data_IF_432945563487
#
_entry.id   IF_432945563487
#
_cell.length_a   1.000
_cell.length_b   1.000
_cell.length_c   1.000
_cell.angle_alpha   90.00
_cell.angle_beta   90.00
_cell.angle_gamma   90.00
#
_symmetry.space_group_name_H-M   'P 1'
#
loop_
_entity.id
_entity.type
_entity.pdbx_description
1 polymer ?
#
# COMPACT_ATOMS: atom_id res chain seq x y z
N UNK A 1 20.12 -0.99 -6.54
CA UNK A 1 19.20 -1.56 -6.76
C UNK A 1 18.75 -2.96 -7.92
N UNK A 2 20.21 -2.89 -8.46
CA UNK A 2 20.31 -3.88 -9.73
C UNK A 2 20.48 -5.33 -9.71
N UNK A 3 21.40 -5.35 -8.49
CA UNK A 3 21.52 -6.78 -7.74
C UNK A 3 20.50 -7.07 -6.37
N UNK A 4 19.42 -6.25 -6.37
CA UNK A 4 18.77 -7.11 -5.18
C UNK A 4 17.62 -8.28 -6.05
N UNK A 5 17.47 -9.01 -5.03
CA UNK A 5 17.08 -10.27 -4.74
C UNK A 5 15.37 -10.04 -5.20
N UNK A 6 14.98 -10.63 -6.33
CA UNK A 6 13.49 -10.27 -6.61
C UNK A 6 12.30 -10.92 -5.58
N UNK A 7 11.59 -10.44 -5.12
CA UNK A 7 10.38 -11.31 -4.03
C UNK A 7 8.95 -11.15 -4.58
N UNK A 8 8.15 -12.10 -4.65
CA UNK A 8 6.82 -12.11 -4.91
C UNK A 8 5.80 -12.19 -3.95
N UNK A 9 5.84 -11.80 -3.24
CA UNK A 9 5.00 -10.63 -2.12
C UNK A 9 5.42 -9.36 -1.92
N UNK A 10 4.51 -8.50 -1.58
CA UNK A 10 4.51 -6.82 -1.60
C UNK A 10 5.02 -6.76 0.17
N UNK A 11 4.03 -7.46 0.52
CA UNK A 11 3.71 -7.58 1.91
C UNK A 11 5.03 -8.69 3.06
N UNK A 12 5.35 -8.36 3.77
CA UNK A 12 5.80 -9.24 4.56
C UNK A 12 4.80 -10.13 5.58
N UNK A 13 5.28 -11.44 5.93
CA UNK A 13 4.08 -11.73 7.01
C UNK A 13 4.01 -11.26 8.28
N UNK A 14 2.47 -10.94 8.81
CA UNK A 14 2.88 -9.98 9.74
C UNK A 14 2.93 -8.42 9.48
N UNK A 15 2.53 -8.14 8.33
CA UNK A 15 2.95 -6.86 8.33
C UNK A 15 2.17 -5.83 8.75
N UNK A 16 2.77 -4.85 9.83
CA UNK A 16 1.94 -3.71 10.72
C UNK A 16 3.36 -3.21 10.82
N UNK A 17 3.15 -1.65 10.66
CA UNK A 17 3.51 -0.46 11.01
C UNK A 17 2.68 0.41 12.11
N UNK A 18 3.10 0.81 12.80
CA UNK A 18 3.42 1.72 13.90
C UNK A 18 3.81 2.93 14.09
N UNK A 19 3.52 3.89 14.20
CA UNK A 19 4.52 5.06 15.06
C UNK A 19 5.55 4.97 15.93
N UNK A 20 5.55 4.18 17.08
CA UNK A 20 6.62 3.64 17.41
C UNK A 20 7.41 3.01 16.49
N UNK A 21 7.31 2.99 15.33
CA UNK A 21 8.42 2.75 14.12
C UNK A 21 9.45 3.74 13.92
N UNK A 22 8.86 5.38 13.85
CA UNK A 22 9.44 6.27 13.54
C UNK A 22 10.42 6.69 14.69
N UNK A 23 11.28 7.65 13.75
CA UNK A 23 12.71 8.08 14.85
C UNK A 23 12.29 8.70 15.79
N UNK A 24 12.87 7.83 17.08
CA UNK A 24 12.69 8.89 18.32
C UNK A 24 14.37 9.37 18.83
N UNK A 25 15.30 9.25 17.93
CA UNK A 25 16.29 10.29 18.20
C UNK A 25 16.82 10.79 17.38
N UNK A 26 17.98 11.69 17.39
CA UNK A 26 18.11 12.77 16.34
C UNK A 26 19.06 12.15 15.39
N UNK A 27 19.64 11.11 15.33
CA UNK A 27 20.90 9.88 15.10
C UNK A 27 19.84 9.33 13.73
N UNK A 28 18.54 8.79 13.82
CA UNK A 28 17.80 7.89 13.31
C UNK A 28 17.18 8.76 12.40
N UNK A 29 16.55 10.33 13.14
CA UNK A 29 16.24 11.06 11.98
C UNK A 29 17.55 11.84 10.68
N UNK A 30 18.32 12.23 11.68
CA UNK A 30 19.35 12.40 10.12
C UNK A 30 19.77 11.07 9.25
N UNK A 31 19.95 9.81 9.97
CA UNK A 31 19.71 9.00 8.93
C UNK A 31 18.80 8.90 8.00
N UNK A 32 17.57 9.29 8.64
CA UNK A 32 16.72 9.17 7.30
C UNK A 32 16.42 10.40 6.38
N UNK A 33 16.85 11.59 6.71
CA UNK A 33 17.26 13.22 6.20
C UNK A 33 17.47 12.72 4.63
N UNK A 34 18.92 12.01 4.67
CA UNK A 34 19.43 11.77 3.45
C UNK A 34 18.75 10.72 2.64
N UNK A 35 17.44 10.08 3.14
CA UNK A 35 16.14 9.32 2.40
C UNK A 35 15.40 10.07 1.59
N UNK A 36 15.56 9.51 0.30
CA UNK A 36 14.28 10.09 -0.42
C UNK A 36 12.99 9.97 -0.27
N UNK A 37 12.65 9.12 0.95
CA UNK A 37 11.52 8.65 1.38
C UNK A 37 10.41 9.01 0.64
N UNK A 38 9.79 10.13 1.03
CA UNK A 38 8.39 10.90 -0.03
C UNK A 38 8.65 11.15 -1.57
N UNK A 39 9.80 11.25 -1.89
CA UNK A 39 9.92 11.37 -3.30
C UNK A 39 9.66 9.47 -3.79
N UNK A 40 10.13 8.63 -3.10
CA UNK A 40 9.86 7.23 -3.66
C UNK A 40 8.54 6.72 -3.18
N UNK A 41 7.60 6.91 -2.39
CA UNK A 41 6.72 6.58 -1.62
C UNK A 41 5.35 7.38 -2.99
N UNK A 42 5.61 8.52 -3.36
CA UNK A 42 4.95 9.17 -4.21
C UNK A 42 4.84 8.51 -5.67
N UNK A 43 6.20 8.31 -6.28
CA UNK A 43 6.28 7.83 -7.54
C UNK A 43 5.44 6.04 -6.98
N UNK A 44 5.78 5.37 -6.04
CA UNK A 44 5.14 3.89 -5.88
C UNK A 44 3.20 4.47 -5.77
N UNK A 45 2.29 5.57 -5.42
CA UNK A 45 1.34 6.06 -5.62
C UNK A 45 1.27 5.92 -6.77
N UNK A 46 1.69 6.55 -7.89
CA UNK A 46 2.03 6.66 -8.83
C UNK A 46 1.56 5.34 -9.71
N UNK A 47 2.20 4.36 -9.86
CA UNK A 47 2.20 3.42 -9.85
C UNK A 47 1.51 2.65 -9.74
N UNK A 48 0.91 2.90 -8.24
CA UNK A 48 -0.10 2.16 -7.40
C UNK A 48 -1.51 2.39 -8.74
N UNK A 49 -1.52 4.01 -8.31
CA UNK A 49 -2.97 4.03 -9.63
C UNK A 49 -3.03 3.50 -10.79
N UNK A 50 -1.87 3.65 -11.60
CA UNK A 50 -1.97 3.69 -12.64
C UNK A 50 -2.19 2.38 -13.31
N UNK A 51 -1.56 1.35 -13.25
CA UNK A 51 -1.36 -0.23 -13.04
C UNK A 51 -1.38 -1.18 -12.11
N UNK A 52 -1.04 -1.01 -10.90
CA UNK A 52 -0.74 -1.83 -9.72
C UNK A 52 -1.27 -1.98 -8.51
N UNK A 53 -2.85 -2.37 -8.78
CA UNK A 53 -3.79 -2.66 -7.68
C UNK A 53 -3.71 -3.76 -6.27
N UNK A 54 -2.45 -4.64 -6.82
CA UNK A 54 -1.72 -5.55 -5.80
C UNK A 54 -0.67 -4.21 -4.84
N UNK A 55 -0.51 -3.49 -5.11
CA UNK A 55 0.47 -2.91 -3.85
C UNK A 55 -0.50 -1.76 -3.29
N UNK A 56 -1.01 -1.61 -3.39
CA UNK A 56 -2.33 0.03 -2.76
C UNK A 56 -2.56 -0.21 -1.49
N UNK A 57 -2.86 -1.54 -0.84
CA UNK A 57 -2.83 -1.87 0.85
C UNK A 57 -1.30 -1.33 1.08
N UNK A 58 0.09 -1.60 0.70
CA UNK A 58 1.46 -1.72 1.21
C UNK A 58 1.68 -0.16 1.28
N UNK A 59 1.46 0.54 0.01
CA UNK A 59 1.51 1.98 -0.43
C UNK A 59 0.46 2.40 0.51
N UNK A 60 -0.58 2.75 0.69
CA UNK A 60 -1.47 3.30 1.05
C UNK A 60 -0.64 3.29 2.99
N UNK A 61 -0.50 2.26 3.72
CA UNK A 61 0.48 1.97 5.08
C UNK A 61 1.62 2.94 5.08
N UNK A 62 2.66 2.52 4.11
CA UNK A 62 3.62 3.33 4.20
C UNK A 62 3.39 4.92 4.10
N UNK A 63 2.56 5.52 3.43
CA UNK A 63 2.29 7.19 2.98
C UNK A 63 1.54 7.62 3.93
N UNK A 64 1.72 6.87 5.08
CA UNK A 64 0.97 7.43 6.11
C UNK A 64 1.95 8.29 7.17
N UNK A 65 3.58 7.64 7.22
CA UNK A 65 4.67 7.90 7.70
C UNK A 65 5.28 9.04 6.84
N UNK A 66 4.78 9.03 5.78
CA UNK A 66 6.21 10.53 4.92
C UNK A 66 6.34 11.69 5.49
N UNK A 67 5.89 11.91 6.94
CA UNK A 67 5.84 13.13 7.55
C UNK A 67 7.45 13.06 8.23
N UNK A 68 7.06 11.70 9.04
CA UNK A 68 8.51 11.31 9.79
C UNK A 68 8.62 9.89 9.66
N UNK A 69 9.30 9.28 8.47
CA UNK A 69 9.83 8.02 8.34
C UNK A 69 11.06 7.49 9.13
N UNK A 70 10.68 6.05 9.78
CA UNK A 70 11.69 5.61 10.31
C UNK A 70 12.30 4.76 9.15
N UNK A 71 13.44 3.68 9.51
CA UNK A 71 14.45 2.72 9.03
C UNK A 71 13.11 1.52 8.32
N UNK A 72 12.35 1.32 9.57
CA UNK A 72 11.82 -0.13 8.93
C UNK A 72 10.70 0.34 7.74
N UNK A 73 9.90 1.55 7.79
CA UNK A 73 9.37 2.54 6.35
C UNK A 73 9.94 2.41 5.62
N UNK A 74 11.63 2.62 5.46
CA UNK A 74 12.17 2.46 4.49
C UNK A 74 12.24 0.92 3.98
N UNK A 75 12.39 0.22 4.62
CA UNK A 75 13.08 -1.25 4.32
C UNK A 75 11.87 -1.98 3.69
N UNK A 76 10.50 -1.40 3.75
CA UNK A 76 9.18 -2.13 3.32
C UNK A 76 8.76 -1.11 1.84
N UNK A 77 9.41 -0.17 1.75
CA UNK A 77 9.29 1.10 0.30
C UNK A 77 10.48 -0.04 -0.11
N UNK A 78 11.83 -0.23 0.10
CA UNK A 78 12.61 -1.52 -0.39
C UNK A 78 12.17 -2.84 -1.00
N UNK A 79 11.54 -3.25 -0.07
CA UNK A 79 11.00 -4.62 -0.57
C UNK A 79 9.46 -4.44 -1.27
N UNK A 80 8.62 -3.41 -1.39
CA UNK A 80 8.04 -3.23 -2.47
C UNK A 80 8.37 -2.92 -4.16
N UNK A 81 9.74 -1.85 -3.82
CA UNK A 81 10.57 -1.62 -5.42
C UNK A 81 11.33 -3.41 -5.49
N UNK A 82 11.27 -4.31 -5.03
CA UNK A 82 11.90 -5.57 -5.41
C UNK A 82 10.82 -6.34 -5.92
N UNK A 83 9.83 -6.22 -5.24
CA UNK A 83 8.61 -7.42 -5.15
C UNK A 83 8.06 -6.50 -7.19
N UNK A 84 7.61 -5.20 -7.02
CA UNK A 84 7.86 -4.30 -8.07
C UNK A 84 8.97 -5.17 -9.80
N UNK A 85 9.84 -5.22 -9.06
CA UNK A 85 10.97 -5.96 -9.66
C UNK A 85 10.89 -7.27 -10.09
N UNK A 86 10.24 -8.05 -9.46
CA UNK A 86 10.35 -9.24 -9.35
C UNK A 86 9.09 -9.74 -9.99
N UNK A 87 8.30 -8.87 -10.47
CA UNK A 87 6.43 -8.64 -11.01
C UNK A 87 6.84 -8.14 -12.17
N UNK A 88 7.70 -7.48 -12.69
CA UNK A 88 7.42 -6.47 -14.10
C UNK A 88 6.97 -6.71 -15.40
N UNK A 89 6.92 -7.70 -15.53
CA UNK A 89 6.00 -8.34 -16.48
C UNK A 89 4.61 -8.79 -16.18
N UNK A 90 3.78 -8.60 -15.09
CA UNK A 90 2.62 -8.82 -14.87
C UNK A 90 2.02 -7.64 -15.31
N UNK A 91 0.45 -7.67 -15.66
CA UNK A 91 0.04 -6.82 -16.42
C UNK A 91 -1.58 -6.94 -16.15
N UNK A 92 -2.48 -5.88 -16.47
CA UNK A 92 -3.94 -5.65 -16.45
C UNK A 92 -4.11 -6.27 -17.13
N UNK A 93 -5.19 -7.31 -17.51
CA UNK A 93 -5.80 -8.18 -18.85
C UNK A 93 -7.00 -7.93 -19.06
N UNK A 94 -7.80 -7.55 -20.09
CA UNK A 94 -8.96 -7.08 -20.34
C UNK A 94 -9.24 -8.53 -21.54
N UNK A 95 -9.59 -9.11 -21.00
CA UNK A 95 -10.02 -10.86 -22.11
C UNK A 95 -11.58 -10.93 -21.92
N UNK A 96 -12.62 -10.03 -21.41
CA UNK A 96 -14.06 -10.56 -21.58
C UNK A 96 -14.64 -10.24 -22.39
N UNK A 97 -15.48 -11.39 -23.09
CA UNK A 97 -16.71 -10.61 -24.06
C UNK A 97 -17.63 -10.01 -23.58
N UNK A 98 -17.30 -9.95 -22.20
CA UNK A 98 -18.61 -9.33 -21.87
C UNK A 98 -18.42 -7.91 -20.63
N UNK A 99 -18.96 -7.16 -21.74
CA UNK A 99 -18.49 -5.59 -20.94
C UNK A 99 -19.57 -5.11 -19.85
N UNK A 100 -19.37 -5.86 -18.37
CA UNK A 100 -20.45 -5.85 -17.22
C UNK A 100 -19.48 -5.47 -16.37
N UNK A 101 -19.51 -4.03 -16.00
CA UNK A 101 -18.90 -3.47 -15.15
C UNK A 101 -19.39 -4.24 -13.94
N UNK A 102 -18.24 -4.73 -13.02
CA UNK A 102 -18.21 -5.74 -11.67
C UNK A 102 -18.41 -4.51 -10.31
N UNK A 103 -18.91 -4.48 -9.55
CA UNK A 103 -17.89 -3.57 -8.18
C UNK A 103 -17.96 -4.88 -6.83
N UNK A 104 -17.02 -4.38 -6.44
CA UNK A 104 -15.94 -5.39 -5.30
C UNK A 104 -16.25 -4.02 -4.16
N UNK A 105 -16.55 -4.44 -2.68
CA UNK A 105 -16.47 -3.76 -1.74
C UNK A 105 -15.79 -4.63 -0.48
N UNK A 106 -14.99 -4.00 0.33
CA UNK A 106 -14.33 -4.90 1.31
C UNK A 106 -13.92 -3.92 2.43
N UNK A 107 -14.00 -4.25 3.71
CA UNK A 107 -14.22 -3.49 4.91
C UNK A 107 -12.87 -4.51 6.28
N UNK A 108 -11.61 -3.65 6.26
CA UNK A 108 -11.15 -4.69 7.09
C UNK A 108 -10.79 -3.63 8.49
N UNK A 109 -11.27 -5.13 9.57
CA UNK A 109 -11.52 -4.44 11.12
C UNK A 109 -9.97 -3.80 11.67
N UNK A 110 -10.24 -2.94 11.81
CA UNK A 110 -8.85 -2.11 12.54
C UNK A 110 -7.48 -2.57 12.10
N UNK A 111 -7.14 -2.45 10.33
CA UNK A 111 -6.17 -2.34 10.09
C UNK A 111 -5.56 -1.46 10.20
N UNK A 112 -5.72 -0.31 11.35
CA UNK A 112 -4.34 0.85 11.68
C UNK A 112 -4.36 0.37 13.35
N UNK A 113 -3.06 0.12 13.34
CA UNK A 113 -2.49 0.08 14.66
C UNK A 113 -2.47 1.32 15.59
N UNK A 114 -2.72 2.68 14.84
CA UNK A 114 -1.94 3.59 15.35
C UNK A 114 -3.65 4.42 15.79
N UNK A 115 -4.70 4.67 15.13
CA UNK A 115 -5.78 4.99 15.11
C UNK A 115 -7.26 4.07 15.28
N UNK A 116 -7.11 2.90 15.11
CA UNK A 116 -7.60 1.90 15.06
C UNK A 116 -8.88 2.34 14.32
N UNK A 117 -8.62 2.52 13.25
CA UNK A 117 -9.38 2.56 12.06
C UNK A 117 -9.66 1.75 10.92
N UNK A 118 -10.67 1.32 10.88
CA UNK A 118 -11.14 0.37 9.72
C UNK A 118 -10.84 0.89 8.23
N UNK A 119 -10.20 0.23 7.57
CA UNK A 119 -9.57 0.24 5.90
C UNK A 119 -10.34 0.02 5.02
N UNK A 120 -11.34 0.86 4.10
CA UNK A 120 -12.31 0.46 3.40
C UNK A 120 -11.36 0.69 1.96
N UNK A 121 -12.20 -0.67 1.39
CA UNK A 121 -11.70 -0.76 0.10
C UNK A 121 -13.23 -0.97 -1.34
N UNK A 122 -12.25 -0.66 -2.37
CA UNK A 122 -13.73 -0.93 -3.94
C UNK A 122 -12.44 -1.36 -4.75
N UNK A 123 -13.32 -2.07 -5.59
CA UNK A 123 -12.41 -2.42 -7.11
C UNK A 123 -13.60 -2.72 -8.30
N UNK A 124 -13.53 -1.87 -9.35
CA UNK A 124 -14.21 -2.28 -10.14
C UNK A 124 -13.54 -2.75 -11.43
N UNK A 125 -14.12 -3.84 -11.74
CA UNK A 125 -13.65 -4.79 -13.12
C UNK A 125 -14.70 -4.60 -14.27
N UNK A 126 -14.08 -4.47 -15.08
CA UNK A 126 -14.45 -5.17 -16.57
C UNK A 126 -13.90 -5.70 -17.85
N UNK A 127 -14.71 -6.43 -17.93
CA UNK A 127 -14.08 -7.49 -18.93
C UNK A 127 -12.59 -8.46 -18.13
N UNK A 128 -12.95 -9.09 -17.07
CA UNK A 128 -12.01 -9.44 -16.07
C UNK A 128 -10.90 -8.57 -15.41
N UNK A 129 -11.15 -7.65 -15.86
CA UNK A 129 -9.86 -6.64 -15.45
C UNK A 129 -9.84 -5.65 -14.75
N UNK A 130 -8.71 -5.29 -13.81
CA UNK A 130 -9.12 -3.88 -12.61
C UNK A 130 -9.47 -2.40 -13.46
N UNK A 131 -10.27 -1.85 -13.30
CA UNK A 131 -10.43 -0.50 -13.91
C UNK A 131 -10.33 0.56 -12.69
N UNK A 132 -10.63 0.54 -12.14
CA UNK A 132 -11.01 1.18 -10.38
C UNK A 132 -10.92 1.03 -9.23
N UNK A 133 -9.61 1.21 -8.90
CA UNK A 133 -9.50 0.63 -7.14
C UNK A 133 -9.35 1.80 -6.12
N UNK A 134 -9.22 1.83 -5.10
CA UNK A 134 -9.18 2.40 -4.19
C UNK A 134 -8.85 1.68 -2.93
N UNK A 135 -8.05 1.87 -1.98
CA UNK A 135 -8.38 1.31 -0.29
C UNK A 135 -7.76 2.95 0.61
N UNK A 136 -8.45 3.18 1.54
CA UNK A 136 -8.86 4.09 2.35
C UNK A 136 -8.85 3.97 3.33
N UNK A 137 -8.21 4.42 4.57
CA UNK A 137 -8.60 4.88 6.18
C UNK A 137 -9.76 5.86 6.05
N UNK A 138 -10.82 4.89 7.03
CA UNK A 138 -11.86 5.84 7.34
C UNK A 138 -11.50 7.10 7.80
N UNK A 139 -12.66 7.97 8.17
CA UNK A 139 -12.03 9.45 8.67
C UNK A 139 -13.02 9.04 10.19
N UNK A 140 -14.02 8.06 10.52
CA UNK A 140 -14.97 7.61 11.41
C UNK A 140 -14.11 6.83 12.18
N UNK A 141 -14.75 6.49 13.20
CA UNK A 141 -14.52 4.69 13.86
C UNK A 141 -15.62 4.31 14.16
N UNK A 142 -15.65 3.08 13.18
CA UNK A 142 -16.80 2.01 13.14
C UNK A 142 -16.77 1.49 14.71
N UNK A 143 -17.97 0.82 15.02
CA UNK A 143 -17.84 0.07 16.58
C UNK A 143 -17.78 -1.57 16.34
N UNK A 144 -18.24 -1.59 14.24
CA UNK A 144 -18.62 -3.24 14.23
C UNK A 144 -18.15 -3.11 12.80
N UNK A 145 -17.70 -4.04 12.03
CA UNK A 145 -17.64 -4.03 10.83
C UNK A 145 -19.14 -4.07 10.06
N UNK A 146 -20.61 -4.17 10.57
CA UNK A 146 -21.36 -4.04 9.80
C UNK A 146 -21.90 -2.13 9.84
N UNK A 147 -21.13 -1.51 10.74
CA UNK A 147 -20.95 -0.46 10.83
C UNK A 147 -20.01 0.45 10.09
N UNK A 148 -19.06 -0.26 9.38
CA UNK A 148 -17.89 -0.40 8.62
C UNK A 148 -18.42 -0.36 7.10
N UNK A 149 -19.16 -0.91 6.98
CA UNK A 149 -19.36 -1.23 5.43
C UNK A 149 -20.40 -0.13 4.98
#
# INVERSE_FOLDING_TARGET
MQDCKPIFTPLPVNFKLSSSMCPNNEADGNEMSRVSYALAVRNLMFVMICTRADITQVVGAISRYMANPGGENWKNVKRILRYIRGTFNVALCYEGSEFTVMGYVDSDFAGDLDKKKFINGYMFTLAGGAVSWVLKLQTIVALSTTEAE
#
